data_IF_091278237313
#
_entry.id   IF_091278237313
#
_cell.length_a   1.000
_cell.length_b   1.000
_cell.length_c   1.000
_cell.angle_alpha   90.00
_cell.angle_beta   90.00
_cell.angle_gamma   90.00
#
_symmetry.space_group_name_H-M   'P 1'
#
loop_
_entity.id
_entity.type
_entity.pdbx_description
1 polymer ?
#
# COMPACT_ATOMS: atom_id res chain seq x y z
N UNK A 1 -10.11 15.84 -49.74
CA UNK A 1 -10.33 16.40 -47.70
C UNK A 1 -10.37 15.26 -47.54
N UNK A 2 -9.83 14.16 -47.10
CA UNK A 2 -10.18 13.06 -46.15
C UNK A 2 -11.04 13.32 -44.97
N UNK A 3 -12.68 13.07 -45.03
CA UNK A 3 -13.32 12.78 -44.05
C UNK A 3 -12.69 11.61 -43.22
N UNK A 4 -12.05 12.08 -41.99
CA UNK A 4 -11.62 11.19 -41.01
C UNK A 4 -12.86 10.68 -40.40
N UNK A 5 -13.52 9.30 -40.37
CA UNK A 5 -14.27 8.35 -40.27
C UNK A 5 -15.23 9.09 -38.33
N UNK A 6 -16.04 9.17 -38.26
CA UNK A 6 -16.57 9.52 -36.82
C UNK A 6 -16.06 8.44 -35.18
N UNK A 7 -15.68 7.46 -36.39
CA UNK A 7 -15.40 6.06 -35.45
C UNK A 7 -14.12 6.11 -34.97
N UNK A 8 -13.04 7.09 -35.31
CA UNK A 8 -12.15 7.39 -35.08
C UNK A 8 -12.03 8.14 -33.78
N UNK A 9 -12.77 9.63 -34.00
CA UNK A 9 -13.17 10.21 -33.01
C UNK A 9 -13.84 9.82 -31.81
N UNK A 10 -14.71 9.23 -31.64
CA UNK A 10 -15.15 8.46 -30.49
C UNK A 10 -14.38 7.28 -29.93
N UNK A 11 -13.25 6.44 -30.91
CA UNK A 11 -12.99 5.71 -30.67
C UNK A 11 -11.56 6.77 -30.13
N UNK A 12 -10.84 8.02 -30.38
CA UNK A 12 -10.06 8.69 -29.31
C UNK A 12 -10.43 9.21 -28.08
N UNK A 13 -11.98 9.65 -28.12
CA UNK A 13 -12.45 10.24 -26.87
C UNK A 13 -12.43 9.19 -26.03
N UNK A 14 -12.43 7.72 -26.59
CA UNK A 14 -12.70 6.61 -25.17
C UNK A 14 -11.84 6.42 -24.92
N UNK A 15 -10.41 6.39 -25.54
CA UNK A 15 -9.11 6.21 -25.44
C UNK A 15 -8.44 7.17 -24.32
N UNK A 16 -8.87 8.74 -24.84
CA UNK A 16 -8.22 9.74 -23.87
C UNK A 16 -9.19 9.70 -22.51
N UNK A 17 -10.52 9.15 -22.45
CA UNK A 17 -11.50 9.18 -20.94
C UNK A 17 -10.68 7.93 -20.51
N UNK A 18 -10.55 6.41 -21.23
CA UNK A 18 -9.69 5.41 -20.13
C UNK A 18 -8.28 5.79 -19.58
N UNK A 19 -7.26 6.65 -20.27
CA UNK A 19 -6.30 6.84 -20.10
C UNK A 19 -5.96 8.12 -18.81
N UNK A 20 -6.92 9.25 -18.93
CA UNK A 20 -7.46 9.70 -17.78
C UNK A 20 -8.04 9.30 -16.74
N UNK A 21 -8.97 8.17 -16.72
CA UNK A 21 -9.39 7.09 -15.68
C UNK A 21 -8.32 6.46 -14.91
N UNK A 22 -7.56 5.95 -15.72
CA UNK A 22 -6.36 5.12 -15.60
C UNK A 22 -5.18 5.50 -14.43
N UNK A 23 -5.05 7.04 -15.19
CA UNK A 23 -4.07 7.52 -14.28
C UNK A 23 -4.43 8.42 -13.06
N UNK A 24 -5.94 8.70 -13.12
CA UNK A 24 -7.08 8.93 -11.94
C UNK A 24 -6.75 7.36 -11.13
N UNK A 25 -6.97 6.53 -11.30
CA UNK A 25 -6.58 5.59 -10.49
C UNK A 25 -5.64 5.27 -10.34
N UNK A 26 -4.15 5.31 -10.38
CA UNK A 26 -2.75 4.66 -10.57
C UNK A 26 -2.65 6.60 -9.25
N UNK A 27 -3.11 7.64 -9.82
CA UNK A 27 -2.63 8.85 -8.05
C UNK A 27 -3.37 8.41 -7.13
N UNK A 28 -4.32 7.67 -7.15
CA UNK A 28 -4.97 7.81 -5.64
C UNK A 28 -4.49 6.30 -5.04
N UNK A 29 -3.86 5.48 -4.84
CA UNK A 29 -3.21 5.11 -4.30
C UNK A 29 -1.93 5.58 -3.76
N UNK A 30 -1.54 5.52 -3.05
CA UNK A 30 -0.27 5.91 -2.32
C UNK A 30 1.26 5.24 -2.10
N UNK A 31 1.05 4.04 -3.63
CA UNK A 31 2.16 2.99 -3.06
C UNK A 31 3.84 3.09 -2.77
N UNK A 32 3.90 4.55 -2.53
CA UNK A 32 5.29 4.36 -2.39
C UNK A 32 5.81 5.68 -1.32
N UNK A 33 4.74 7.14 -0.82
CA UNK A 33 5.31 7.92 -0.07
C UNK A 33 5.53 7.96 0.93
N UNK A 34 4.28 7.34 1.71
CA UNK A 34 4.87 7.44 3.55
C UNK A 34 4.97 6.14 4.18
N UNK A 35 4.91 4.59 3.21
CA UNK A 35 5.77 3.58 3.97
C UNK A 35 7.44 3.84 3.93
N UNK A 36 7.99 4.49 2.79
CA UNK A 36 9.29 4.75 2.98
C UNK A 36 9.96 5.74 3.94
N UNK A 37 9.34 6.58 4.05
CA UNK A 37 9.59 7.51 4.75
C UNK A 37 10.17 7.03 6.52
N UNK A 38 8.36 6.39 6.96
CA UNK A 38 8.65 5.28 7.92
C UNK A 38 9.62 4.58 8.61
N UNK A 39 9.52 3.69 7.46
CA UNK A 39 11.04 2.46 7.51
C UNK A 39 11.91 3.19 7.92
N UNK A 40 12.61 4.68 6.95
CA UNK A 40 13.65 4.74 7.21
C UNK A 40 13.95 5.64 8.42
N UNK A 41 12.55 5.63 8.99
CA UNK A 41 12.74 6.56 10.22
C UNK A 41 13.20 5.50 11.48
N UNK A 42 12.49 4.31 11.06
CA UNK A 42 12.48 3.03 12.01
C UNK A 42 13.64 2.63 12.03
N UNK A 43 14.65 2.19 10.48
CA UNK A 43 15.87 1.69 10.49
C UNK A 43 16.50 2.38 10.76
N UNK A 44 16.54 3.24 11.33
CA UNK A 44 17.98 4.42 11.45
C UNK A 44 17.82 4.24 13.30
N UNK A 45 16.80 4.02 13.98
CA UNK A 45 16.58 3.62 15.35
C UNK A 45 16.80 2.42 15.48
N UNK A 46 16.27 1.40 14.87
CA UNK A 46 16.33 -0.20 14.96
C UNK A 46 17.93 -0.60 14.92
N UNK A 47 18.92 0.85 13.80
CA UNK A 47 20.03 0.39 14.28
C UNK A 47 20.84 0.47 14.91
N UNK A 48 20.79 1.63 15.88
CA UNK A 48 20.76 2.07 17.46
C UNK A 48 20.70 1.19 18.11
N UNK A 49 19.49 0.49 18.42
CA UNK A 49 18.83 -0.79 19.35
C UNK A 49 20.20 -2.33 18.72
N UNK A 50 20.37 -2.17 18.05
CA UNK A 50 21.04 -3.60 17.54
C UNK A 50 22.62 -3.17 17.97
N UNK A 51 23.02 -1.80 17.52
CA UNK A 51 24.62 -1.62 18.12
C UNK A 51 24.80 -1.95 19.49
N UNK A 52 23.28 -2.36 20.40
CA UNK A 52 23.31 -1.87 21.83
C UNK A 52 23.64 -3.92 21.76
N UNK A 53 23.08 -4.56 21.25
CA UNK A 53 23.41 -5.71 21.15
C UNK A 53 24.27 -6.81 20.48
N UNK A 54 25.50 -6.82 20.85
CA UNK A 54 26.72 -7.63 20.01
C UNK A 54 26.05 -9.20 19.98
N UNK A 55 25.19 -9.74 18.87
CA UNK A 55 24.64 -11.23 19.08
C UNK A 55 24.59 -10.73 17.18
N UNK A 56 25.51 -11.87 16.66
CA UNK A 56 25.89 -12.74 15.31
C UNK A 56 24.22 -12.78 14.80
N UNK A 57 24.32 -12.56 13.50
CA UNK A 57 23.31 -12.41 12.67
C UNK A 57 22.70 -13.94 12.00
N UNK A 58 22.03 -14.64 12.77
CA UNK A 58 21.69 -15.50 12.84
C UNK A 58 20.59 -16.07 11.64
N UNK A 59 20.18 -15.04 10.83
CA UNK A 59 19.59 -14.94 9.33
C UNK A 59 20.42 -14.80 8.44
N UNK A 60 21.58 -14.54 8.54
CA UNK A 60 23.08 -14.18 7.81
C UNK A 60 23.07 -15.90 7.42
N UNK A 61 23.40 -16.62 8.87
CA UNK A 61 23.54 -18.21 8.38
C UNK A 61 22.57 -18.86 7.70
N UNK A 62 21.61 -18.96 7.83
CA UNK A 62 20.31 -19.23 7.39
C UNK A 62 20.13 -19.03 6.11
N UNK A 63 19.91 -17.72 5.88
CA UNK A 63 20.01 -17.32 4.57
C UNK A 63 21.31 -18.25 3.24
N UNK A 64 22.59 -17.92 3.84
CA UNK A 64 24.15 -18.47 3.18
C UNK A 64 23.13 -20.06 2.42
N UNK A 65 22.84 -20.97 4.02
CA UNK A 65 22.39 -22.24 3.58
C UNK A 65 21.40 -22.78 3.12
N UNK A 66 20.20 -21.68 2.78
CA UNK A 66 19.16 -21.93 1.76
C UNK A 66 19.05 -20.96 -0.26
N UNK A 67 20.68 -20.01 0.02
CA UNK A 67 21.07 -19.63 -1.03
C UNK A 67 21.89 -20.92 -1.82
N UNK A 68 22.35 -21.86 -1.07
CA UNK A 68 23.13 -23.01 -1.38
C UNK A 68 22.45 -24.43 -2.00
N UNK A 69 20.81 -24.17 -1.48
CA UNK A 69 20.35 -25.79 -2.26
C UNK A 69 18.89 -24.68 -3.05
N UNK A 70 19.19 -23.75 -3.64
CA UNK A 70 18.75 -22.67 -5.30
C UNK A 70 19.40 -23.19 -6.13
N UNK A 71 18.44 -23.29 -7.35
CA UNK A 71 19.27 -23.44 -8.87
C UNK A 71 20.25 -22.31 -9.13
N UNK A 72 21.36 -22.50 -9.57
CA UNK A 72 22.33 -21.07 -9.74
C UNK A 72 22.02 -19.93 -10.22
N UNK A 73 20.49 -20.07 -11.08
CA UNK A 73 19.98 -19.01 -11.67
C UNK A 73 18.88 -17.98 -10.64
N UNK A 74 18.42 -19.13 -9.64
CA UNK A 74 17.44 -18.17 -9.04
C UNK A 74 18.41 -17.97 -7.75
N UNK A 75 19.91 -18.21 -7.53
CA UNK A 75 20.96 -17.94 -6.28
C UNK A 75 21.14 -16.57 -6.87
N UNK A 76 21.72 -16.19 -8.19
CA UNK A 76 22.04 -15.02 -9.11
C UNK A 76 20.90 -14.02 -8.53
N UNK A 77 19.96 -14.20 -9.20
CA UNK A 77 18.70 -13.51 -8.78
C UNK A 77 18.51 -12.62 -7.16
N UNK A 78 18.17 -13.69 -6.69
CA UNK A 78 18.34 -13.50 -5.10
C UNK A 78 19.31 -12.77 -4.34
N UNK A 79 20.73 -12.76 -4.76
CA UNK A 79 21.62 -11.64 -4.25
C UNK A 79 21.37 -10.24 -4.81
N UNK A 80 20.23 -9.79 -5.56
CA UNK A 80 20.10 -8.73 -5.70
C UNK A 80 19.34 -7.74 -4.67
N UNK A 81 19.91 -6.70 -4.12
CA UNK A 81 19.53 -5.81 -2.96
C UNK A 81 17.88 -6.14 -3.06
N UNK A 82 17.19 -5.58 -4.50
CA UNK A 82 15.92 -5.46 -4.72
C UNK A 82 15.12 -6.56 -4.35
N UNK A 83 15.87 -7.77 -4.59
CA UNK A 83 14.92 -9.08 -4.26
C UNK A 83 14.45 -9.53 -2.33
N UNK A 84 15.95 -8.82 -2.02
CA UNK A 84 15.56 -8.91 -0.84
C UNK A 84 14.40 -7.87 0.07
N UNK A 85 14.35 -6.85 -0.67
CA UNK A 85 13.14 -5.95 -0.14
C UNK A 85 11.80 -6.78 -0.74
N UNK A 86 11.69 -7.26 -2.21
CA UNK A 86 10.90 -8.10 -2.43
C UNK A 86 10.09 -9.19 -1.17
N UNK A 87 11.24 -9.85 -1.45
CA UNK A 87 11.19 -11.14 -0.13
C UNK A 87 10.73 -10.82 0.91
N UNK A 88 10.63 -9.69 1.73
CA UNK A 88 10.60 -8.63 3.23
C UNK A 88 9.07 -8.42 2.72
N UNK A 89 8.54 -7.79 1.27
CA UNK A 89 7.34 -7.62 1.05
C UNK A 89 6.58 -8.79 0.99
N UNK A 90 6.86 -9.58 0.30
CA UNK A 90 6.12 -10.95 0.67
C UNK A 90 5.62 -11.39 1.71
N UNK A 91 6.70 -11.51 2.80
CA UNK A 91 6.71 -12.10 3.88
C UNK A 91 5.54 -11.40 4.73
N UNK A 92 6.01 -10.08 4.45
CA UNK A 92 4.85 -8.83 5.50
C UNK A 92 3.59 -8.85 5.12
N UNK A 93 3.32 -9.67 3.12
CA UNK A 93 1.67 -9.65 2.72
C UNK A 93 1.42 -11.34 3.14
N UNK A 94 2.10 -11.69 4.19
CA UNK A 94 1.63 -13.00 4.66
C UNK A 94 1.61 -14.30 3.54
N UNK A 95 2.73 -13.81 2.53
CA UNK A 95 2.33 -14.92 1.18
C UNK A 95 3.78 -15.70 1.43
N UNK A 96 3.73 -17.00 1.42
CA UNK A 96 4.63 -18.40 1.24
C UNK A 96 5.51 -18.08 -0.04
N UNK A 97 5.04 -16.61 -1.09
CA UNK A 97 5.45 -17.54 -2.46
C UNK A 97 7.23 -16.83 -2.42
N UNK A 98 7.89 -17.51 -3.14
CA UNK A 98 9.58 -17.33 -3.26
C UNK A 98 9.33 -15.73 -4.25
N UNK A 99 10.42 -14.80 -3.55
CA UNK A 99 10.42 -13.38 -4.36
C UNK A 99 10.96 -13.89 -5.98
N UNK A 100 12.24 -15.21 -6.45
CA UNK A 100 12.09 -15.25 -7.98
C UNK A 100 10.83 -15.71 -8.60
N UNK A 101 9.48 -16.09 -7.78
CA UNK A 101 8.42 -16.58 -8.58
C UNK A 101 7.50 -15.47 -8.88
N UNK A 102 7.31 -14.88 -7.71
CA UNK A 102 6.71 -13.63 -8.70
C UNK A 102 7.67 -12.82 -9.23
N UNK A 103 8.77 -12.76 -9.71
CA UNK A 103 9.54 -12.14 -11.07
C UNK A 103 9.35 -12.54 -11.82
N UNK A 104 9.58 -13.88 -12.26
CA UNK A 104 8.98 -15.17 -12.99
C UNK A 104 7.76 -14.85 -13.81
N UNK A 105 6.79 -14.88 -12.69
CA UNK A 105 5.10 -14.30 -13.33
C UNK A 105 5.10 -13.06 -13.56
N UNK A 106 5.19 -12.14 -13.02
CA UNK A 106 5.32 -10.73 -13.83
C UNK A 106 6.02 -11.08 -15.26
N UNK A 107 7.17 -11.37 -15.39
CA UNK A 107 8.23 -11.19 -16.88
C UNK A 107 7.19 -12.15 -17.93
N UNK A 108 6.22 -13.38 -17.21
CA UNK A 108 5.68 -14.07 -18.13
C UNK A 108 4.43 -13.35 -18.75
N UNK A 109 3.79 -12.54 -17.15
CA UNK A 109 2.66 -11.72 -17.97
C UNK A 109 3.26 -10.48 -18.88
N UNK A 110 4.33 -10.01 -18.45
CA UNK A 110 4.89 -9.22 -19.81
C UNK A 110 5.04 -9.51 -20.87
N UNK A 111 5.37 -10.55 -21.30
CA UNK A 111 5.79 -10.93 -22.70
C UNK A 111 4.68 -11.63 -22.92
N UNK A 112 3.46 -12.36 -22.44
CA UNK A 112 2.40 -12.44 -23.27
C UNK A 112 1.21 -11.17 -23.52
N UNK A 113 1.62 -10.48 -22.58
CA UNK A 113 0.66 -8.92 -23.00
C UNK A 113 1.32 -7.77 -23.99
N UNK A 114 2.64 -7.84 -24.20
CA UNK A 114 3.46 -7.16 -24.50
C UNK A 114 3.53 -8.09 -26.37
N UNK A 115 3.51 -9.33 -26.55
CA UNK A 115 2.97 -10.21 -27.90
C UNK A 115 1.52 -10.16 -28.63
N UNK A 116 0.55 -9.90 -27.37
CA UNK A 116 -0.78 -10.28 -27.43
C UNK A 116 -0.62 -8.63 -28.49
N UNK A 117 -0.60 -7.42 -28.21
CA UNK A 117 -0.85 -6.45 -28.47
C UNK A 117 -0.33 -6.10 -29.21
N UNK A 118 1.36 -6.70 -29.47
CA UNK A 118 1.69 -6.20 -30.79
C UNK A 118 1.16 -7.11 -31.76
N UNK A 119 0.61 -8.18 -31.77
CA UNK A 119 -0.27 -8.73 -33.03
C UNK A 119 -1.29 -8.44 -33.18
N UNK A 120 -1.74 -7.81 -32.45
CA UNK A 120 -3.71 -7.45 -32.47
C UNK A 120 -2.71 -5.44 -33.16
N UNK A 121 -1.79 -4.90 -32.54
CA UNK A 121 -1.88 -3.11 -32.83
C UNK A 121 -0.78 -2.93 -34.08
N UNK A 122 0.05 -3.86 -34.18
CA UNK A 122 1.58 -3.78 -34.90
C UNK A 122 2.29 -2.65 -34.68
N UNK A 123 2.18 -1.97 -33.04
CA UNK A 123 2.94 -0.93 -32.67
C UNK A 123 3.64 -1.31 -31.54
N UNK A 124 4.67 -1.25 -32.44
CA UNK A 124 6.06 -1.54 -31.08
C UNK A 124 6.02 -1.12 -29.38
N UNK A 125 5.75 0.50 -29.56
CA UNK A 125 5.73 1.53 -28.82
C UNK A 125 4.31 0.88 -27.63
N UNK A 126 2.98 0.71 -27.94
CA UNK A 126 2.26 0.07 -27.16
C UNK A 126 2.72 -1.49 -27.08
N UNK A 127 3.19 -2.20 -27.13
CA UNK A 127 3.44 -3.66 -26.65
C UNK A 127 4.33 -3.53 -25.38
N UNK A 128 5.59 -2.39 -25.62
CA UNK A 128 5.81 -2.25 -24.49
C UNK A 128 5.52 -1.46 -23.42
N UNK A 129 4.57 -0.89 -23.42
CA UNK A 129 4.06 0.06 -22.50
C UNK A 129 3.22 -1.12 -22.05
N UNK A 130 2.94 -1.66 -22.85
CA UNK A 130 1.46 -2.76 -22.20
C UNK A 130 2.76 -4.04 -21.25
N UNK A 131 3.86 -4.41 -21.68
CA UNK A 131 4.56 -5.35 -20.82
C UNK A 131 5.22 -4.87 -20.20
N UNK A 132 5.60 -3.45 -19.82
CA UNK A 132 5.71 -2.95 -18.88
C UNK A 132 4.71 -2.59 -17.68
N UNK A 133 3.16 -2.46 -17.80
CA UNK A 133 2.60 -2.48 -17.27
C UNK A 133 1.67 -3.68 -16.73
N UNK A 134 1.75 -4.75 -17.54
CA UNK A 134 1.57 -5.87 -17.07
C UNK A 134 2.84 -6.95 -15.88
N UNK A 135 3.70 -6.59 -15.91
CA UNK A 135 5.09 -6.58 -15.35
C UNK A 135 4.74 -6.06 -13.79
N UNK A 136 4.27 -4.75 -13.69
CA UNK A 136 3.99 -3.86 -12.42
C UNK A 136 2.78 -4.38 -11.65
N UNK A 137 1.55 -5.66 -12.26
CA UNK A 137 0.30 -5.85 -11.84
C UNK A 137 0.68 -6.99 -10.69
N UNK A 138 1.61 -7.70 -10.85
CA UNK A 138 1.83 -8.58 -9.57
C UNK A 138 2.61 -8.03 -8.26
N UNK A 139 3.27 -6.59 -8.72
CA UNK A 139 3.99 -6.41 -7.72
C UNK A 139 3.15 -5.33 -6.79
N UNK A 140 2.32 -4.67 -7.49
CA UNK A 140 0.85 -3.78 -7.56
C UNK A 140 0.02 -4.88 -6.15
N UNK A 141 -0.18 -5.94 -6.77
CA UNK A 141 -1.23 -6.80 -5.83
C UNK A 141 -0.48 -6.78 -4.40
N UNK A 142 0.73 -7.61 -4.15
CA UNK A 142 1.70 -7.77 -2.88
C UNK A 142 1.84 -6.48 -2.27
N UNK A 143 1.85 -5.31 -2.90
CA UNK A 143 2.13 -4.09 -1.79
C UNK A 143 0.47 -3.73 -1.15
N UNK A 144 -0.58 -4.02 -2.01
CA UNK A 144 -1.82 -4.16 -1.77
C UNK A 144 -2.72 -5.18 -0.59
N UNK A 145 -1.79 -5.97 -0.85
CA UNK A 145 -2.19 -7.47 -0.04
C UNK A 145 -1.41 -6.63 1.71
N UNK A 146 -0.14 -6.69 1.23
CA UNK A 146 0.67 -6.24 2.23
C UNK A 146 -0.16 -5.04 3.35
N UNK A 147 -0.31 -4.08 2.54
CA UNK A 147 -1.82 -3.02 3.36
C UNK A 147 -2.50 -3.34 3.92
N UNK A 148 -3.54 -4.31 3.48
CA UNK A 148 -4.53 -4.84 3.74
C UNK A 148 -4.22 -5.25 5.08
N UNK A 149 -3.45 -6.03 5.26
CA UNK A 149 -2.51 -7.06 5.92
C UNK A 149 -2.18 -6.15 7.64
N UNK A 150 -1.49 -5.25 7.05
CA UNK A 150 -1.48 -3.82 7.84
C UNK A 150 -2.66 -3.37 8.61
N UNK A 151 -3.12 -2.65 7.80
CA UNK A 151 -4.47 -2.26 8.06
C UNK A 151 -5.06 -3.00 9.20
N UNK A 152 -5.59 -4.52 9.11
CA UNK A 152 -6.19 -5.75 9.39
C UNK A 152 -5.31 -5.71 11.17
N UNK A 153 -4.01 -5.58 11.10
CA UNK A 153 -3.42 -5.99 11.80
C UNK A 153 -3.48 -4.49 13.29
N UNK A 154 -3.76 -3.33 12.44
CA UNK A 154 -3.46 -2.13 13.47
C UNK A 154 -5.20 -2.23 13.82
N UNK A 155 -6.10 -2.38 12.82
CA UNK A 155 -7.65 -1.86 13.85
C UNK A 155 -7.66 -3.31 14.69
N UNK A 156 -7.39 -4.31 14.38
CA UNK A 156 -7.43 -5.50 15.56
C UNK A 156 -6.62 -5.43 17.22
N UNK A 157 -5.11 -4.32 16.59
CA UNK A 157 -4.51 -4.32 17.80
C UNK A 157 -5.02 -3.79 19.16
N UNK A 158 -6.15 -2.51 19.39
CA UNK A 158 -6.80 -2.45 20.13
C UNK A 158 -7.17 -3.24 21.06
N UNK A 159 -7.96 -3.85 20.37
CA UNK A 159 -8.52 -4.91 21.24
C UNK A 159 -8.04 -6.53 21.54
N UNK A 160 -6.87 -6.77 21.00
CA UNK A 160 -5.93 -7.56 21.71
C UNK A 160 -5.44 -6.91 22.87
N UNK A 161 -4.81 -5.45 22.91
CA UNK A 161 -3.99 -4.97 24.37
C UNK A 161 -5.40 -4.88 24.74
N UNK A 162 -6.30 -4.80 24.60
CA UNK A 162 -7.56 -4.91 25.76
C UNK A 162 -7.43 -6.48 26.82
N UNK A 163 -7.15 -6.81 26.06
CA UNK A 163 -7.55 -8.28 26.31
C UNK A 163 -6.10 -8.78 27.20
N UNK A 164 -4.92 -8.33 26.84
CA UNK A 164 -3.51 -8.31 27.45
C UNK A 164 -3.72 -7.69 28.79
N UNK A 165 -4.48 -6.29 28.70
CA UNK A 165 -4.51 -5.56 30.17
C UNK A 165 -5.64 -6.08 31.06
N UNK A 166 -6.32 -7.33 30.38
CA UNK A 166 -7.49 -7.34 31.14
C UNK A 166 -6.44 -9.22 32.64
N UNK A 167 -5.83 -9.63 30.98
CA UNK A 167 -4.78 -10.76 31.61
C UNK A 167 -3.86 -10.91 32.96
N UNK A 168 -3.46 -9.57 32.34
CA UNK A 168 -2.48 -8.69 32.67
C UNK A 168 -3.07 -8.44 34.36
N UNK A 169 -3.86 -7.70 34.66
CA UNK A 169 -4.77 -7.23 35.63
C UNK A 169 -5.23 -8.95 36.66
N UNK A 170 -5.28 -9.44 36.14
CA UNK A 170 -5.73 -11.48 36.41
C UNK A 170 -4.43 -11.75 37.29
N UNK A 171 -3.52 -11.10 37.18
CA UNK A 171 -1.52 -11.60 37.31
C UNK A 171 -1.67 -12.61 36.50
N UNK A 172 -1.75 -12.90 35.49
CA UNK A 172 -1.52 -13.71 34.47
C UNK A 172 0.13 -13.05 34.10
N UNK A 173 1.38 -13.67 34.01
CA UNK A 173 2.49 -13.70 33.34
C UNK A 173 2.45 -12.82 32.09
N UNK A 174 3.37 -12.05 31.54
CA UNK A 174 3.08 -11.63 30.23
C UNK A 174 3.18 -12.48 29.25
N UNK A 175 4.29 -13.48 28.88
CA UNK A 175 3.93 -14.57 28.34
C UNK A 175 2.99 -14.91 27.69
N UNK A 176 1.95 -15.54 28.60
CA UNK A 176 0.38 -15.93 29.33
C UNK A 176 -0.25 -15.54 28.42
N UNK A 177 -0.26 -13.62 28.08
CA UNK A 177 -0.97 -12.83 27.91
C UNK A 177 -0.84 -12.54 25.99
N UNK A 178 0.53 -12.68 25.66
CA UNK A 178 0.48 -13.07 24.25
C UNK A 178 -0.40 -14.24 23.46
N UNK A 179 0.17 -15.61 24.68
CA UNK A 179 -1.32 -17.26 23.98
C UNK A 179 -2.21 -16.44 23.94
N UNK A 180 -2.99 -15.69 25.12
CA UNK A 180 -4.70 -15.23 25.21
C UNK A 180 -5.05 -14.82 24.07
N UNK A 181 -4.13 -13.48 23.55
CA UNK A 181 -4.25 -12.68 21.90
C UNK A 181 -4.05 -13.64 20.44
N UNK A 182 -3.64 -14.86 20.82
CA UNK A 182 -3.08 -15.72 19.91
C UNK A 182 -4.34 -16.24 20.03
N UNK A 183 -4.77 -17.23 20.92
CA UNK A 183 -5.94 -17.67 21.09
C UNK A 183 -7.17 -16.98 21.00
N UNK A 184 -7.88 -15.88 21.51
CA UNK A 184 -8.84 -15.19 21.48
C UNK A 184 -9.41 -14.93 19.86
N UNK A 185 -7.91 -13.80 19.84
CA UNK A 185 -8.03 -13.17 18.36
C UNK A 185 -7.96 -13.80 16.91
N UNK A 186 -8.46 -13.31 15.97
CA UNK A 186 -8.36 -13.77 14.44
C UNK A 186 -7.56 -13.20 13.71
N UNK A 187 -6.80 -13.28 12.29
CA UNK A 187 -6.06 -12.93 11.70
C UNK A 187 -4.68 -12.95 11.73
N UNK A 188 -4.17 -11.26 11.30
CA UNK A 188 -2.86 -10.78 11.39
C UNK A 188 -2.43 -10.73 12.70
N UNK A 189 -3.38 -10.23 13.69
CA UNK A 189 -3.15 -10.27 15.45
C UNK A 189 -2.71 -11.03 15.84
N UNK A 190 -3.40 -12.13 15.83
CA UNK A 190 -3.52 -13.55 16.25
C UNK A 190 -1.85 -14.26 15.60
N UNK A 191 -2.07 -14.37 14.74
CA UNK A 191 -0.52 -14.86 14.23
C UNK A 191 0.28 -14.12 14.66
N UNK A 192 0.91 -12.57 13.93
CA UNK A 192 1.93 -12.00 14.86
C UNK A 192 1.52 -12.20 16.39
N UNK A 193 1.50 -12.40 16.94
CA UNK A 193 1.58 -12.44 18.99
C UNK A 193 1.66 -13.77 19.08
N UNK A 194 1.26 -14.86 18.47
CA UNK A 194 1.65 -16.26 18.13
C UNK A 194 2.92 -16.61 17.79
N UNK A 195 3.40 -16.04 16.89
CA UNK A 195 4.67 -15.90 16.45
C UNK A 195 5.55 -15.44 17.50
N UNK A 196 5.59 -13.90 18.17
CA UNK A 196 6.26 -13.76 19.45
C UNK A 196 6.40 -14.04 20.49
N UNK A 197 5.08 -15.24 21.11
CA UNK A 197 4.76 -15.89 22.05
C UNK A 197 5.28 -17.37 21.75
N UNK A 198 5.58 -17.62 20.56
CA UNK A 198 6.81 -18.69 20.16
C UNK A 198 8.06 -18.95 20.18
N UNK A 199 8.63 -17.42 19.76
CA UNK A 199 9.93 -16.75 19.82
C UNK A 199 10.15 -16.84 21.12
N UNK A 200 9.67 -16.42 22.26
CA UNK A 200 9.91 -16.42 23.71
C UNK A 200 9.68 -17.90 24.60
N UNK A 201 8.74 -18.26 23.96
CA UNK A 201 8.84 -19.63 24.56
C UNK A 201 10.06 -21.03 24.00
N UNK A 202 10.81 -20.81 22.78
CA UNK A 202 11.73 -21.54 22.06
C UNK A 202 13.10 -20.90 22.72
N UNK A 203 12.99 -20.08 24.21
CA UNK A 203 14.22 -19.38 24.68
C UNK A 203 14.68 -18.09 24.37
N UNK A 204 14.00 -17.68 23.44
CA UNK A 204 14.12 -15.94 22.97
C UNK A 204 14.26 -14.95 23.91
N UNK A 205 14.92 -14.13 23.89
CA UNK A 205 15.09 -12.90 24.40
C UNK A 205 13.23 -12.23 24.45
N UNK A 206 12.38 -11.77 25.33
CA UNK A 206 11.53 -10.78 24.97
C UNK A 206 11.93 -9.70 24.46
N UNK A 207 12.82 -8.74 24.37
CA UNK A 207 13.60 -7.58 23.54
C UNK A 207 13.34 -8.14 22.34
N UNK A 208 14.60 -9.36 21.70
CA UNK A 208 14.42 -9.94 20.26
C UNK A 208 12.98 -10.48 19.79
N UNK A 209 12.11 -11.03 20.53
CA UNK A 209 10.95 -11.46 20.00
C UNK A 209 9.95 -10.04 19.59
N UNK A 210 9.86 -9.04 20.52
CA UNK A 210 9.19 -8.15 20.28
C UNK A 210 9.65 -7.19 19.14
N UNK A 211 11.10 -7.06 19.00
CA UNK A 211 12.08 -6.82 18.01
C UNK A 211 11.57 -7.54 16.48
N UNK A 212 11.51 -8.68 16.71
CA UNK A 212 11.19 -9.28 15.28
C UNK A 212 9.39 -9.19 14.76
N UNK A 213 8.32 -8.95 15.82
CA UNK A 213 7.19 -8.32 15.83
C UNK A 213 7.19 -6.94 14.57
N UNK A 214 8.54 -5.84 15.04
CA UNK A 214 8.61 -4.74 14.27
C UNK A 214 8.90 -5.11 13.38
N UNK A 215 9.99 -6.15 13.20
CA UNK A 215 10.60 -6.21 11.55
C UNK A 215 9.21 -6.54 10.52
N UNK A 216 8.66 -8.03 11.45
CA UNK A 216 7.44 -7.63 10.31
C UNK A 216 6.56 -7.38 10.17
N UNK A 217 5.93 -6.05 11.30
CA UNK A 217 5.20 -5.28 11.07
C UNK A 217 5.68 -4.04 11.49
N UNK A 218 6.47 -3.25 10.38
CA UNK A 218 7.11 -1.99 10.92
C UNK A 218 5.84 -0.82 10.34
N UNK A 219 5.22 -0.73 11.77
CA UNK A 219 4.32 0.64 11.66
C UNK A 219 4.44 1.38 13.25
N UNK A 220 4.00 2.79 13.00
CA UNK A 220 4.30 3.30 14.41
C UNK A 220 3.82 3.01 15.20
N UNK A 221 2.21 1.94 15.03
CA UNK A 221 1.47 1.87 16.41
C UNK A 221 2.71 0.84 17.06
N UNK A 222 3.19 -0.23 16.11
CA UNK A 222 4.11 -1.60 16.61
C UNK A 222 4.88 -0.99 17.16
N UNK A 223 6.08 0.29 16.85
CA UNK A 223 7.28 0.53 17.77
C UNK A 223 6.38 1.60 18.88
N UNK A 224 5.42 1.41 19.27
CA UNK A 224 5.27 2.36 20.06
C UNK A 224 4.86 1.19 21.54
N UNK A 225 4.37 0.40 20.77
CA UNK A 225 3.65 -1.21 21.50
C UNK A 225 5.19 -1.83 21.82
N UNK A 226 5.69 -1.99 21.10
CA UNK A 226 7.24 -2.34 21.51
C UNK A 226 8.18 -1.93 22.37
N UNK A 227 8.15 -0.55 22.02
CA UNK A 227 9.22 0.32 23.15
C UNK A 227 8.74 0.59 24.27
N UNK A 228 6.97 0.86 24.31
CA UNK A 228 6.53 0.36 25.90
C UNK A 228 6.94 -0.39 26.83
N UNK A 229 6.42 -1.90 25.96
CA UNK A 229 6.94 -3.14 26.39
C UNK A 229 8.45 -3.32 26.86
N UNK A 230 8.94 -2.67 26.22
CA UNK A 230 10.98 -2.94 26.57
C UNK A 230 11.16 -2.11 27.75
N UNK A 231 10.85 -0.80 27.44
CA UNK A 231 11.17 0.53 28.85
C UNK A 231 10.19 -0.62 29.76
N UNK A 232 9.29 -0.50 30.22
CA UNK A 232 8.34 -1.20 31.53
C UNK A 232 8.95 -2.35 32.25
N UNK A 233 9.16 -2.82 30.80
CA UNK A 233 10.28 -4.53 31.66
C UNK A 233 11.52 -3.96 32.37
N UNK A 234 12.16 -2.88 31.64
CA UNK A 234 13.39 -2.92 32.53
C UNK A 234 13.29 -1.72 33.77
N UNK A 235 12.33 -1.14 33.57
CA UNK A 235 11.79 -0.03 34.86
C UNK A 235 10.90 -0.75 35.64
N UNK A 236 10.49 -1.57 35.90
CA UNK A 236 9.33 -1.79 36.48
C UNK A 236 8.07 -1.60 36.31
N UNK A 237 7.66 -1.13 35.49
CA UNK A 237 6.44 -0.01 35.72
C UNK A 237 5.32 -0.43 35.73
N UNK A 238 4.08 0.37 35.61
CA UNK A 238 2.73 -0.73 35.51
C UNK A 238 2.33 -0.91 33.95
N UNK A 239 2.58 -2.10 33.35
CA UNK A 239 2.44 -2.40 31.58
C UNK A 239 1.33 -2.29 31.10
N UNK A 240 0.12 -2.49 32.51
CA UNK A 240 -0.96 -2.54 32.24
C UNK A 240 -1.45 -0.80 31.85
N UNK A 241 -1.62 0.04 32.72
CA UNK A 241 -1.74 1.35 32.01
C UNK A 241 -1.02 1.61 30.95
N UNK A 242 0.18 1.64 30.60
CA UNK A 242 0.42 2.18 29.88
C UNK A 242 -0.29 1.18 27.90
N UNK A 243 -0.41 -0.14 27.98
CA UNK A 243 -1.46 -1.05 27.12
C UNK A 243 -2.85 0.11 26.81
N UNK A 244 -3.33 -0.22 28.09
CA UNK A 244 -3.91 0.04 28.36
C UNK A 244 -4.53 2.38 27.41
N UNK A 245 -3.36 3.14 27.49
CA UNK A 245 -3.25 3.93 27.24
C UNK A 245 -3.14 4.08 25.90
N UNK A 246 -2.82 3.27 25.10
CA UNK A 246 -2.14 2.91 23.93
C UNK A 246 -3.19 2.79 23.32
N UNK A 247 -3.87 1.37 23.91
CA UNK A 247 -5.27 1.36 22.82
C UNK A 247 -6.12 2.74 23.07
N UNK A 248 -6.34 3.35 24.21
CA UNK A 248 -7.38 4.21 23.79
C UNK A 248 -6.80 5.28 22.65
N UNK A 249 -5.56 5.42 22.54
CA UNK A 249 -4.82 6.26 21.75
C UNK A 249 -5.20 5.84 19.96
N UNK A 250 -4.82 4.36 20.07
CA UNK A 250 -5.09 3.85 19.02
C UNK A 250 -6.55 4.12 18.29
N UNK A 251 -7.68 3.53 19.45
CA UNK A 251 -9.28 3.80 18.82
C UNK A 251 -9.32 5.61 18.47
N UNK A 252 -8.79 6.03 19.13
CA UNK A 252 -8.80 7.60 19.06
C UNK A 252 -8.39 8.20 17.57
N UNK A 253 -7.33 7.72 17.75
CA UNK A 253 -6.77 7.97 15.60
C UNK A 253 -7.72 7.04 14.63
N UNK A 254 -8.26 5.82 14.68
CA UNK A 254 -8.94 5.61 14.25
C UNK A 254 -10.53 6.47 13.86
N UNK A 255 -10.92 6.57 14.64
CA UNK A 255 -12.63 7.29 14.78
C UNK A 255 -12.19 8.65 14.47
N UNK A 256 -10.90 9.43 14.32
CA UNK A 256 -10.65 10.52 13.62
C UNK A 256 -10.54 10.54 12.24
N UNK A 257 -9.24 9.36 12.35
CA UNK A 257 -9.52 8.99 10.62
C UNK A 257 -11.15 9.21 9.41
N UNK A 258 -11.64 7.83 10.03
CA UNK A 258 -13.05 7.71 9.98
C UNK A 258 -13.87 9.08 9.76
N UNK A 259 -14.02 9.67 10.43
CA UNK A 259 -14.61 11.18 10.62
C UNK A 259 -13.93 11.79 9.93
N UNK A 260 -12.90 12.24 9.46
CA UNK A 260 -12.06 13.24 8.76
C UNK A 260 -12.55 12.32 7.14
N UNK A 261 -12.75 10.84 7.10
CA UNK A 261 -13.16 10.61 5.81
C UNK A 261 -14.55 10.29 5.21
N UNK A 262 -15.28 11.06 6.76
CA UNK A 262 -16.73 11.03 6.02
C UNK A 262 -17.35 12.29 5.92
N UNK A 263 -16.22 13.17 6.29
CA UNK A 263 -16.63 14.70 6.21
C UNK A 263 -15.99 15.33 5.14
N UNK A 264 -14.85 14.51 4.29
CA UNK A 264 -13.99 14.65 3.01
C UNK A 264 -15.05 13.55 1.79
N UNK A 265 -15.81 12.60 2.78
CA UNK A 265 -16.89 11.98 1.34
C UNK A 265 -17.75 12.84 0.47
N UNK A 266 -18.49 13.97 1.11
CA UNK A 266 -19.29 15.21 0.58
C UNK A 266 -18.52 16.13 -0.39
N UNK A 267 -17.31 16.48 0.30
CA UNK A 267 -16.53 17.40 -0.82
C UNK A 267 -15.94 16.71 -2.15
N UNK A 268 -16.10 15.24 -1.81
CA UNK A 268 -15.83 14.81 -3.20
C UNK A 268 -16.64 14.25 -3.99
N UNK A 269 -17.82 14.11 -3.63
CA UNK A 269 -19.16 14.19 -4.49
C UNK A 269 -19.55 15.13 -4.76
N UNK A 270 -19.34 16.26 -4.07
CA UNK A 270 -19.44 17.90 -5.18
C UNK A 270 -18.48 18.33 -6.12
N UNK A 271 -17.11 17.78 -5.70
CA UNK A 271 -16.10 17.84 -6.72
C UNK A 271 -16.34 16.82 -7.95
N UNK A 272 -16.49 16.07 -7.94
CA UNK A 272 -17.05 14.98 -9.33
C UNK A 272 -18.47 15.78 -9.61
N UNK A 273 -19.38 16.09 -9.43
CA UNK A 273 -20.54 16.73 -9.76
C UNK A 273 -19.77 17.76 -10.94
N UNK A 274 -19.34 18.78 -9.79
CA UNK A 274 -18.47 19.80 -10.77
C UNK A 274 -17.42 19.58 -12.18
N UNK A 275 -16.87 17.80 -11.86
CA UNK A 275 -16.22 17.63 -13.08
C UNK A 275 -17.24 17.43 -14.19
N UNK A 276 -18.14 16.71 -13.66
CA UNK A 276 -19.12 16.36 -14.94
C UNK A 276 -20.04 17.07 -15.52
N UNK A 277 -20.37 18.28 -14.80
CA UNK A 277 -21.09 19.39 -15.62
C UNK A 277 -20.63 19.07 -16.90
N UNK A 278 -19.27 19.68 -17.49
CA UNK A 278 -18.80 20.18 -18.51
C UNK A 278 -19.15 19.28 -19.62
N UNK A 279 -18.91 17.88 -19.35
CA UNK A 279 -19.29 16.53 -20.12
C UNK A 279 -21.11 16.56 -20.19
N UNK A 280 -21.53 16.51 -19.58
CA UNK A 280 -23.21 16.50 -19.35
C UNK A 280 -23.40 17.51 -19.92
N UNK A 281 -22.97 18.75 -20.05
CA UNK A 281 -23.65 19.53 -21.06
C UNK A 281 -22.76 19.65 -22.62
N UNK A 282 -21.80 19.34 -22.46
CA UNK A 282 -21.13 19.08 -23.89
C UNK A 282 -22.29 17.58 -25.07
N UNK A 283 -23.01 16.86 -24.51
CA UNK A 283 -23.58 16.08 -24.56
C UNK A 283 -25.06 16.63 -24.82
N UNK A 284 -25.81 17.33 -23.97
CA UNK A 284 -26.91 17.93 -23.99
C UNK A 284 -26.60 19.25 -25.15
N UNK A 285 -25.85 20.18 -25.68
CA UNK A 285 -25.36 20.48 -26.85
C UNK A 285 -24.85 19.81 -27.93
N UNK A 286 -24.83 18.74 -27.67
CA UNK A 286 -24.72 17.68 -29.28
C UNK A 286 -25.94 17.09 -29.67
N UNK A 287 -26.66 16.78 -28.73
CA UNK A 287 -28.08 16.47 -28.86
C UNK A 287 -29.55 17.41 -28.97
N UNK A 288 -28.90 18.59 -28.72
CA UNK A 288 -30.05 19.95 -29.12
C UNK A 288 -29.17 20.54 -30.76
N UNK A 289 -27.79 20.58 -30.42
CA UNK A 289 -27.41 21.35 -32.02
C UNK A 289 -26.04 20.24 -32.77
N UNK A 290 -26.17 19.68 -32.93
CA UNK A 290 -25.15 18.69 -33.40
C UNK A 290 -23.89 18.92 -34.41
N UNK A 291 -24.33 20.80 -34.66
CA UNK A 291 -23.69 20.98 -36.19
C UNK A 291 -22.67 22.75 -35.46
N UNK A 292 -23.43 22.67 -33.36
CA UNK A 292 -22.36 23.49 -32.89
C UNK A 292 -21.06 22.75 -32.52
N UNK A 293 -21.22 21.71 -31.99
CA UNK A 293 -19.68 21.73 -31.44
C UNK A 293 -18.68 21.43 -32.36
N UNK A 294 -18.61 20.56 -33.47
CA UNK A 294 -17.92 20.76 -35.17
C UNK A 294 -17.55 22.23 -35.36
N UNK A 295 -18.34 22.96 -35.36
CA UNK A 295 -18.18 24.16 -36.18
C UNK A 295 -16.86 24.91 -34.97
N UNK A 296 -17.29 24.89 -33.61
CA UNK A 296 -16.56 25.12 -32.33
C UNK A 296 -15.01 24.40 -32.33
N UNK A 297 -15.21 23.27 -32.63
CA UNK A 297 -13.60 23.00 -33.58
C UNK A 297 -12.82 23.52 -34.01
N UNK A 298 -13.80 23.74 -35.33
CA UNK A 298 -13.28 23.76 -36.79
C UNK A 298 -12.49 25.37 -36.85
N UNK A 299 -12.86 26.44 -35.98
CA UNK A 299 -12.64 27.89 -36.01
C UNK A 299 -11.51 27.95 -35.32
N UNK A 300 -10.02 28.42 -35.25
CA UNK A 300 -8.97 28.95 -34.62
C UNK A 300 -9.37 29.61 -33.24
N UNK A 301 -10.31 30.03 -32.99
CA UNK A 301 -10.93 30.84 -32.18
C UNK A 301 -11.34 29.80 -30.90
N UNK A 302 -12.30 28.81 -31.40
CA UNK A 302 -12.98 27.76 -30.61
C UNK A 302 -11.92 26.61 -30.01
N UNK A 303 -11.23 26.67 -30.89
CA UNK A 303 -9.90 25.50 -30.62
C UNK A 303 -9.34 26.10 -29.31
N UNK A 304 -8.56 27.47 -29.29
CA UNK A 304 -8.16 28.07 -28.34
C UNK A 304 -8.73 27.95 -27.11
N UNK A 305 -10.10 28.24 -27.00
CA UNK A 305 -11.50 28.49 -25.69
C UNK A 305 -11.42 26.74 -25.11
N UNK A 306 -11.44 26.26 -26.16
CA UNK A 306 -11.97 24.70 -25.54
C UNK A 306 -10.53 23.88 -24.96
N UNK A 307 -9.06 24.68 -25.49
CA UNK A 307 -7.91 23.77 -24.70
C UNK A 307 -7.62 24.78 -23.33
N UNK A 308 -8.11 26.17 -23.82
CA UNK A 308 -8.53 26.89 -22.35
C UNK A 308 -9.41 26.32 -21.39
N UNK A 309 -10.21 25.70 -21.52
CA UNK A 309 -11.33 25.47 -20.45
C UNK A 309 -10.56 23.51 -20.40
N UNK A 310 -10.08 22.89 -21.32
CA UNK A 310 -9.69 21.69 -20.82
C UNK A 310 -8.49 21.83 -19.76
N UNK A 311 -7.64 22.66 -19.67
CA UNK A 311 -6.30 23.15 -18.78
C UNK A 311 -7.08 23.41 -17.67
N UNK A 312 -7.76 24.61 -17.59
CA UNK A 312 -8.65 24.77 -16.12
C UNK A 312 -9.33 23.88 -15.82
N UNK A 313 -9.92 23.31 -16.20
CA UNK A 313 -10.77 21.97 -15.63
C UNK A 313 -9.35 21.24 -14.88
N UNK A 314 -8.27 21.12 -15.53
CA UNK A 314 -7.01 19.87 -15.14
C UNK A 314 -6.57 20.80 -14.32
N UNK A 315 -6.32 21.80 -13.66
CA UNK A 315 -5.80 22.72 -12.78
C UNK A 315 -7.25 22.70 -11.84
N UNK A 316 -8.27 22.82 -11.96
CA UNK A 316 -9.22 22.44 -10.98
C UNK A 316 -9.15 21.32 -10.69
N UNK A 317 -9.61 19.99 -11.25
CA UNK A 317 -9.42 18.96 -10.77
C UNK A 317 -8.18 18.71 -9.68
N UNK A 318 -6.91 19.21 -9.98
CA UNK A 318 -5.87 19.14 -9.23
C UNK A 318 -5.88 19.98 -7.91
N UNK A 319 -6.37 21.15 -7.82
CA UNK A 319 -6.65 22.01 -6.97
C UNK A 319 -7.72 21.29 -5.69
N UNK A 320 -8.99 20.43 -6.43
CA UNK A 320 -10.10 20.14 -5.44
C UNK A 320 -8.97 18.88 -4.87
N UNK A 321 -8.21 17.84 -5.99
CA UNK A 321 -7.61 16.82 -4.91
C UNK A 321 -6.77 17.31 -3.96
N UNK A 322 -6.01 18.61 -4.17
CA UNK A 322 -4.90 19.01 -3.32
C UNK A 322 -6.13 19.73 -1.65
N UNK A 323 -6.98 20.04 -1.67
CA UNK A 323 -7.69 20.55 -0.78
C UNK A 323 -8.41 19.73 0.53
N UNK A 324 -8.82 18.46 -0.75
CA UNK A 324 -9.37 17.00 -0.20
C UNK A 324 -8.43 16.07 0.49
N UNK A 325 -7.49 16.12 0.21
CA UNK A 325 -5.64 14.96 0.83
C UNK A 325 -5.56 16.25 1.81
N UNK A 326 -6.67 15.62 2.81
CA UNK A 326 -6.17 15.76 4.58
C UNK A 326 -5.27 15.00 4.73
N UNK A 327 -3.88 15.35 5.08
CA UNK A 327 -3.08 14.03 5.59
C UNK A 327 -3.08 14.05 7.34
N UNK A 328 -4.19 12.68 7.67
CA UNK A 328 -3.78 12.40 9.15
C UNK A 328 -3.12 11.63 9.26
#
# INVERSE_FOLDING_TARGET
MNQIPNEYILAFLGMVFTAVFLLSQGLTVPVFGEASKVRKRIRERLHVLEHASNLPNLQTVLRQKYLKRLSPMAAWLEQLPAMEDLAQMIEQAGHEYRAHRVVLLGLILAVVAGFLLWLFTQLWWLALVAAGAAFWLPLLKISSDRSKRFGQFEEGLPDALDAMCRALRAGHPFNETLQLVAEEHKGPVAYEFGLTCADISYGNDVRRAMLGLLERMPSMTVMMLVTSVLIHRETGGNLTEVLERLSSLIRGRFRFQRTVKTLSAEGRMSGWILVAVPFVLAVVIMLTSPTYLPMLVKEPLGQKLVMAAFIAMLLGILWIRKIIRIEV
#
